data_IF_272671995639
#
_entry.id   IF_272671995639
#
_cell.length_a   1.000
_cell.length_b   1.000
_cell.length_c   1.000
_cell.angle_alpha   90.00
_cell.angle_beta   90.00
_cell.angle_gamma   90.00
#
_symmetry.space_group_name_H-M   'P 1'
#
loop_
_entity.id
_entity.type
_entity.pdbx_description
1 polymer ?
#
# COMPACT_ATOMS: atom_id res chain seq x y z
N UNK A 1 9.05 3.23 14.41
CA UNK A 1 7.68 2.64 12.96
C UNK A 1 7.88 3.86 12.27
N UNK A 2 8.66 4.19 11.54
CA UNK A 2 8.42 5.33 10.46
C UNK A 2 7.17 4.93 9.78
N UNK A 3 6.79 6.13 10.14
CA UNK A 3 5.45 6.74 9.19
C UNK A 3 5.01 5.90 8.02
N UNK A 4 3.48 5.06 8.06
CA UNK A 4 3.36 4.51 7.04
C UNK A 4 2.66 5.63 5.59
N UNK A 5 4.01 6.27 4.78
CA UNK A 5 3.48 6.75 3.22
C UNK A 5 2.56 7.79 3.48
N UNK A 6 2.28 8.17 4.43
CA UNK A 6 0.93 9.95 4.00
C UNK A 6 1.69 11.02 3.29
N UNK A 7 1.28 11.10 2.32
CA UNK A 7 -0.46 10.75 1.75
C UNK A 7 -0.70 9.70 0.84
N UNK A 8 -1.68 9.17 1.23
CA UNK A 8 -1.97 8.10 -0.32
C UNK A 8 -3.25 8.99 -0.81
N UNK A 9 -3.36 8.11 -2.38
CA UNK A 9 -4.14 8.47 -3.06
C UNK A 9 -5.43 8.03 -3.38
N UNK A 10 -6.64 8.13 -3.27
CA UNK A 10 -7.89 7.43 -3.67
C UNK A 10 -7.91 8.00 -4.79
N UNK A 11 -8.53 7.16 -6.30
CA UNK A 11 -9.22 7.61 -7.44
C UNK A 11 -10.37 6.40 -7.35
N UNK A 12 -11.05 6.66 -7.99
CA UNK A 12 -12.44 5.74 -8.42
C UNK A 12 -12.63 5.98 -10.50
N UNK A 13 -11.89 4.66 -10.58
CA UNK A 13 -11.80 4.75 -11.69
C UNK A 13 -13.42 3.76 -12.60
N UNK A 14 -13.88 4.02 -13.61
CA UNK A 14 -14.87 3.84 -14.08
C UNK A 14 -14.91 2.56 -14.58
N UNK A 15 -13.83 1.96 -14.95
CA UNK A 15 -13.63 0.62 -15.40
C UNK A 15 -13.33 -0.26 -14.67
N UNK A 16 -12.30 0.20 -13.70
CA UNK A 16 -11.99 -0.91 -12.32
C UNK A 16 -12.39 -0.72 -11.59
N UNK A 17 -13.34 0.30 -10.72
CA UNK A 17 -13.49 0.60 -9.64
C UNK A 17 -12.85 1.46 -8.48
N UNK A 18 -12.21 1.41 -7.26
CA UNK A 18 -11.34 1.88 -6.71
C UNK A 18 -10.08 1.25 -6.68
N UNK A 19 -9.33 3.22 -6.88
CA UNK A 19 -7.52 2.55 -6.92
C UNK A 19 -7.17 3.36 -5.87
N UNK A 20 -6.51 2.92 -4.93
CA UNK A 20 -5.48 3.60 -3.82
C UNK A 20 -4.06 3.26 -4.01
N UNK A 21 -3.14 4.07 -4.47
CA UNK A 21 -2.32 3.81 -4.41
C UNK A 21 -1.05 4.73 -3.66
N UNK A 22 -0.29 4.50 -2.32
CA UNK A 22 0.42 4.94 -1.51
C UNK A 22 1.65 4.73 -2.13
N UNK A 23 2.59 5.95 -2.49
CA UNK A 23 4.03 6.19 -3.18
C UNK A 23 4.81 6.28 -2.30
N UNK A 24 5.97 5.31 -2.25
CA UNK A 24 7.07 5.74 -1.38
C UNK A 24 6.89 5.02 -0.29
N UNK A 25 5.78 3.94 0.32
CA UNK A 25 5.44 3.49 0.95
C UNK A 25 6.40 2.97 2.27
N UNK A 26 7.71 2.45 1.38
CA UNK A 26 8.45 1.48 2.41
C UNK A 26 10.03 1.93 1.93
N UNK A 27 10.58 2.81 2.66
CA UNK A 27 11.88 3.54 2.00
C UNK A 27 12.80 2.79 2.68
N UNK A 28 13.38 1.93 1.75
CA UNK A 28 14.64 1.08 2.60
C UNK A 28 15.72 1.72 2.56
N UNK A 29 16.37 1.87 3.66
CA UNK A 29 17.56 2.67 3.88
C UNK A 29 18.76 1.86 4.55
N UNK A 30 19.75 2.11 3.32
CA UNK A 30 21.05 1.14 3.82
C UNK A 30 22.06 2.36 4.60
N UNK A 31 22.45 2.47 5.94
CA UNK A 31 23.33 3.15 6.30
C UNK A 31 22.76 4.45 5.85
N UNK A 32 21.50 4.23 6.55
CA UNK A 32 20.79 6.06 6.68
C UNK A 32 20.64 6.79 5.24
N UNK A 33 20.69 6.52 4.17
CA UNK A 33 20.78 6.53 2.69
C UNK A 33 19.15 5.91 1.95
N UNK A 34 18.16 6.61 1.70
CA UNK A 34 17.07 5.91 1.33
C UNK A 34 17.70 5.49 -0.33
N UNK A 35 17.52 4.10 -0.54
CA UNK A 35 18.10 2.85 -1.32
C UNK A 35 16.83 2.84 -2.27
N UNK A 36 15.92 2.29 -1.68
CA UNK A 36 14.69 1.31 -2.59
C UNK A 36 13.67 2.45 -1.94
N UNK A 37 12.47 2.95 -2.52
CA UNK A 37 11.28 3.08 -2.65
C UNK A 37 9.95 2.27 -2.56
N UNK A 38 9.64 1.45 -2.13
CA UNK A 38 8.62 0.75 -2.54
C UNK A 38 6.87 1.58 -2.38
N UNK A 39 6.69 1.42 -3.68
CA UNK A 39 5.03 1.81 -3.82
C UNK A 39 4.28 0.43 -4.27
N UNK A 40 2.75 0.54 -3.26
CA UNK A 40 2.02 -0.74 -3.40
C UNK A 40 0.62 0.34 -4.15
N UNK A 41 -0.40 0.06 -4.80
CA UNK A 41 -1.83 -0.19 -5.37
C UNK A 41 -2.08 -1.24 -5.22
N UNK A 42 -3.59 -0.85 -4.70
CA UNK A 42 -4.51 -1.54 -4.21
C UNK A 42 -5.87 -1.48 -5.05
N UNK A 43 -6.36 -2.73 -6.08
CA UNK A 43 -7.38 -2.45 -6.58
C UNK A 43 -8.57 -3.19 -6.24
N UNK A 44 -9.51 -2.26 -5.83
CA UNK A 44 -11.06 -2.53 -4.93
C UNK A 44 -12.29 -2.66 -6.53
N UNK A 45 -12.74 -3.98 -7.04
CA UNK A 45 -13.50 -4.29 -8.04
C UNK A 45 -14.87 -2.96 -7.37
N UNK A 46 -15.64 -3.07 -8.66
CA UNK A 46 -16.33 -1.86 -8.51
C UNK A 46 -17.30 -2.50 -7.98
N UNK A 47 -18.11 -1.74 -6.65
CA UNK A 47 -19.13 -2.28 -5.94
C UNK A 47 -20.16 -1.11 -5.48
N UNK A 48 -21.65 -1.21 -6.01
CA UNK A 48 -22.27 -0.19 -5.61
C UNK A 48 -22.88 -0.32 -4.33
N UNK A 49 -22.37 -1.40 -3.19
CA UNK A 49 -22.73 -1.28 -1.74
C UNK A 49 -21.19 -0.95 -1.33
N UNK A 50 -20.15 -0.50 -2.09
CA UNK A 50 -18.74 0.09 -1.27
C UNK A 50 -19.35 1.57 -0.79
N UNK A 51 -18.82 1.97 0.28
CA UNK A 51 -18.50 2.61 0.87
C UNK A 51 -17.31 3.76 0.53
N UNK A 52 -17.46 4.87 0.78
CA UNK A 52 -15.92 5.15 0.85
C UNK A 52 -14.95 5.45 1.92
N UNK A 53 -15.58 5.10 3.19
CA UNK A 53 -15.05 4.00 4.60
C UNK A 53 -13.96 2.75 4.83
N UNK A 54 -15.54 2.01 3.71
CA UNK A 54 -15.01 0.49 3.45
C UNK A 54 -13.65 0.16 2.50
N UNK A 55 -13.71 1.28 1.05
CA UNK A 55 -12.33 1.31 0.53
C UNK A 55 -10.97 1.66 1.39
N UNK A 56 -11.80 2.64 2.10
CA UNK A 56 -10.59 3.14 3.37
C UNK A 56 -10.27 1.34 3.95
N UNK A 57 -10.99 1.46 4.49
CA UNK A 57 -10.61 0.33 5.59
C UNK A 57 -10.17 -1.11 5.12
N UNK A 58 -10.43 -1.43 3.93
CA UNK A 58 -9.94 -2.61 2.79
C UNK A 58 -8.64 -2.18 2.87
N UNK A 59 -8.72 -0.71 2.19
CA UNK A 59 -6.87 -0.41 1.46
C UNK A 59 -5.98 -0.30 2.50
N UNK A 60 -6.48 0.19 4.02
CA UNK A 60 -5.28 0.07 4.97
C UNK A 60 -5.07 -1.45 5.21
N UNK A 61 -5.91 -2.37 5.32
CA UNK A 61 -5.61 -3.87 5.62
C UNK A 61 -4.83 -4.37 4.94
N UNK A 62 -4.91 -4.18 3.51
CA UNK A 62 -4.10 -4.77 2.67
C UNK A 62 -3.19 -4.16 2.50
N UNK A 63 -2.75 -2.76 2.66
CA UNK A 63 -1.36 -2.00 2.89
C UNK A 63 -0.64 -2.85 3.80
N UNK A 64 -1.27 -2.73 4.90
CA UNK A 64 -0.48 -3.76 5.97
C UNK A 64 0.03 -4.81 5.66
N UNK A 65 -0.85 -5.88 5.32
CA UNK A 65 -0.36 -6.99 4.43
C UNK A 65 1.02 -6.93 3.75
N UNK A 66 0.89 -6.25 2.83
CA UNK A 66 1.65 -5.93 1.69
C UNK A 66 2.93 -5.32 2.08
N UNK A 67 2.77 -4.20 3.36
CA UNK A 67 4.09 -3.86 4.23
C UNK A 67 4.65 -5.26 4.79
N UNK A 68 3.46 -5.56 5.61
CA UNK A 68 4.71 -6.92 6.44
C UNK A 68 5.46 -7.86 5.24
N UNK A 69 4.43 -8.32 4.21
CA UNK A 69 5.45 -9.20 3.09
C UNK A 69 6.66 -8.57 2.53
N UNK A 70 6.35 -7.35 2.52
CA UNK A 70 7.93 -6.56 1.96
C UNK A 70 8.98 -6.06 3.47
N UNK A 71 8.38 -5.84 4.55
CA UNK A 71 9.22 -5.67 5.55
C UNK A 71 10.07 -7.05 6.46
N UNK A 72 9.28 -7.90 6.11
CA UNK A 72 9.75 -9.39 6.25
C UNK A 72 10.99 -9.66 5.76
N UNK A 73 12.01 -10.30 6.52
CA UNK A 73 13.09 -10.47 5.85
C UNK A 73 13.13 -11.41 4.69
N UNK A 74 13.52 -11.01 4.14
CA UNK A 74 13.45 -12.49 2.84
C UNK A 74 14.32 -13.46 3.55
N UNK A 75 13.78 -14.58 3.86
CA UNK A 75 14.43 -15.67 4.80
C UNK A 75 15.40 -15.91 3.66
N UNK A 76 16.58 -15.62 4.60
CA UNK A 76 17.65 -16.48 3.86
C UNK A 76 17.23 -18.13 3.69
N UNK A 77 17.15 -18.85 2.44
CA UNK A 77 17.03 -19.89 2.06
C UNK A 77 18.41 -20.69 1.98
N UNK A 78 18.63 -21.64 3.08
CA UNK A 78 19.68 -22.09 3.47
C UNK A 78 20.11 -22.99 2.20
#
# INVERSE_FOLDING_TARGET
MEYLGQPFTIQNTAEHGWQVTWPDSVIRRINGEPVESISFTVLIPRNPNLTMEDVVAFSRKRAVELLQEAIRPNGDAP
#
